data_IF_889773190407
#
_entry.id   IF_889773190407
#
_cell.length_a   1.000
_cell.length_b   1.000
_cell.length_c   1.000
_cell.angle_alpha   90.00
_cell.angle_beta   90.00
_cell.angle_gamma   90.00
#
_symmetry.space_group_name_H-M   'P 1'
#
loop_
_entity.id
_entity.type
_entity.pdbx_description
1 polymer ?
#
# COMPACT_ATOMS: atom_id res chain seq x y z
N UNK A 1 47.44 -26.73 -4.02
CA UNK A 1 47.49 -25.94 -5.00
C UNK A 1 48.61 -25.43 -5.71
N UNK A 2 47.94 -26.04 -6.86
CA UNK A 2 48.53 -25.81 -8.49
C UNK A 2 48.41 -24.33 -8.87
N UNK A 3 49.69 -24.18 -8.96
CA UNK A 3 49.96 -22.72 -9.60
C UNK A 3 49.65 -22.96 -10.60
N UNK A 4 48.64 -22.00 -10.85
CA UNK A 4 47.73 -21.31 -12.78
C UNK A 4 48.79 -20.24 -12.86
N UNK A 5 49.73 -21.02 -13.94
CA UNK A 5 50.83 -20.08 -14.56
C UNK A 5 50.23 -19.22 -15.70
N UNK A 6 50.65 -17.78 -14.86
CA UNK A 6 49.92 -16.43 -15.27
C UNK A 6 50.47 -16.00 -16.74
N UNK A 7 51.46 -16.29 -17.28
CA UNK A 7 52.14 -16.22 -18.84
C UNK A 7 52.99 -17.11 -18.95
N UNK A 8 53.37 -16.86 -20.21
CA UNK A 8 55.12 -17.18 -21.10
C UNK A 8 55.95 -15.99 -20.62
N UNK A 9 56.94 -16.50 -20.30
CA UNK A 9 57.98 -15.43 -19.42
C UNK A 9 58.31 -14.89 -21.39
N UNK A 10 59.34 -14.16 -20.99
CA UNK A 10 59.89 -13.10 -22.32
C UNK A 10 60.96 -14.23 -23.13
N UNK A 11 61.73 -14.82 -21.82
CA UNK A 11 62.57 -16.25 -22.70
C UNK A 11 62.02 -17.29 -23.39
N UNK A 12 60.59 -17.28 -22.67
CA UNK A 12 59.97 -18.68 -22.96
C UNK A 12 59.06 -18.26 -24.54
N UNK A 13 58.46 -17.03 -24.93
CA UNK A 13 57.89 -16.52 -25.67
C UNK A 13 59.20 -16.72 -27.15
N UNK A 14 60.36 -16.41 -26.97
CA UNK A 14 61.17 -16.44 -27.96
C UNK A 14 61.59 -17.66 -28.26
N UNK A 15 61.75 -18.75 -26.94
CA UNK A 15 62.00 -19.83 -27.32
C UNK A 15 60.65 -20.67 -28.32
N UNK A 16 59.54 -20.07 -27.52
CA UNK A 16 58.31 -21.43 -28.62
C UNK A 16 57.87 -20.21 -29.96
N UNK A 17 58.60 -18.67 -30.32
CA UNK A 17 58.61 -18.14 -31.70
C UNK A 17 59.33 -18.78 -32.58
N UNK A 18 61.11 -19.04 -32.20
CA UNK A 18 61.86 -20.00 -32.64
C UNK A 18 61.19 -21.80 -33.11
N UNK A 19 59.91 -21.80 -32.83
CA UNK A 19 59.84 -22.99 -33.75
C UNK A 19 58.71 -22.90 -34.70
N UNK A 20 58.62 -23.76 -36.11
CA UNK A 20 58.30 -22.92 -37.44
C UNK A 20 57.22 -23.64 -37.43
N UNK A 21 56.26 -24.30 -36.58
CA UNK A 21 54.94 -24.48 -36.43
C UNK A 21 54.23 -23.37 -35.57
N UNK A 22 54.88 -22.65 -34.96
CA UNK A 22 54.22 -21.27 -34.46
C UNK A 22 54.13 -20.05 -35.25
N UNK A 23 53.10 -19.46 -35.55
CA UNK A 23 52.76 -18.25 -36.40
C UNK A 23 53.64 -17.16 -35.27
N UNK A 24 52.82 -17.11 -34.42
CA UNK A 24 52.69 -15.84 -33.13
C UNK A 24 52.84 -16.38 -31.63
N UNK A 25 53.35 -16.30 -30.65
CA UNK A 25 52.95 -16.03 -29.45
C UNK A 25 52.34 -15.01 -28.34
N UNK A 26 51.63 -15.04 -28.02
CA UNK A 26 51.00 -14.08 -26.83
C UNK A 26 51.01 -14.17 -25.56
N UNK A 27 51.30 -13.20 -24.56
CA UNK A 27 51.71 -13.41 -22.67
C UNK A 27 50.94 -14.47 -22.19
N UNK A 28 49.75 -15.07 -23.00
CA UNK A 28 49.24 -16.50 -22.38
C UNK A 28 48.75 -17.55 -23.61
N UNK A 29 48.78 -17.03 -25.03
CA UNK A 29 48.63 -18.22 -26.24
C UNK A 29 49.56 -18.49 -27.21
N UNK A 30 49.40 -19.51 -27.44
CA UNK A 30 50.23 -20.07 -28.91
C UNK A 30 49.28 -20.23 -30.06
N UNK A 31 49.50 -19.05 -31.33
CA UNK A 31 48.98 -18.91 -32.49
C UNK A 31 49.89 -19.78 -33.12
N UNK A 32 49.20 -20.91 -33.67
CA UNK A 32 49.84 -22.19 -34.94
C UNK A 32 49.67 -21.85 -36.28
N UNK A 33 50.83 -22.08 -37.13
CA UNK A 33 50.68 -22.03 -38.51
C UNK A 33 50.10 -22.97 -38.68
N UNK A 34 48.53 -22.01 -39.83
CA UNK A 34 47.57 -23.36 -40.74
C UNK A 34 48.11 -24.45 -41.06
N UNK A 35 49.50 -24.74 -41.87
CA UNK A 35 50.03 -25.93 -42.18
C UNK A 35 50.04 -27.13 -41.19
N UNK A 36 50.46 -26.70 -39.62
CA UNK A 36 50.86 -27.40 -38.67
C UNK A 36 49.56 -27.97 -38.14
N UNK A 37 48.47 -26.80 -38.13
CA UNK A 37 46.84 -27.16 -38.05
C UNK A 37 46.41 -28.36 -38.37
N UNK A 38 46.74 -29.00 -39.93
CA UNK A 38 46.30 -29.62 -40.90
C UNK A 38 46.65 -30.87 -40.65
N UNK A 39 48.19 -30.62 -40.74
CA UNK A 39 49.15 -31.97 -40.11
C UNK A 39 48.84 -32.41 -39.21
N UNK A 40 48.39 -31.80 -38.06
CA UNK A 40 48.26 -32.18 -36.65
C UNK A 40 46.61 -33.05 -36.85
N UNK A 41 45.76 -32.29 -37.35
CA UNK A 41 44.62 -33.00 -37.69
C UNK A 41 44.37 -34.39 -38.61
N UNK A 42 45.28 -34.34 -39.33
CA UNK A 42 45.77 -35.43 -40.27
C UNK A 42 46.11 -36.51 -39.27
N UNK A 43 47.57 -36.27 -38.67
CA UNK A 43 48.56 -37.15 -37.82
C UNK A 43 47.21 -37.95 -36.18
N UNK A 44 46.43 -36.99 -35.95
CA UNK A 44 45.59 -37.28 -34.91
C UNK A 44 44.33 -38.52 -35.87
N UNK A 45 43.92 -38.28 -37.37
CA UNK A 45 42.99 -39.18 -37.64
C UNK A 45 43.58 -40.15 -37.90
N UNK A 46 44.76 -40.57 -38.27
CA UNK A 46 45.88 -41.24 -38.61
C UNK A 46 45.85 -42.36 -37.57
N UNK A 47 45.87 -41.89 -36.25
CA UNK A 47 45.96 -42.81 -34.89
C UNK A 47 46.82 -42.07 -33.88
N UNK A 48 47.35 -41.29 -34.07
CA UNK A 48 48.40 -40.79 -33.77
C UNK A 48 48.05 -40.22 -32.23
N UNK A 49 48.42 -40.10 -30.81
CA UNK A 49 47.93 -39.08 -29.75
C UNK A 49 47.89 -38.03 -29.91
N UNK A 50 47.39 -37.08 -29.12
CA UNK A 50 47.87 -35.81 -29.27
C UNK A 50 49.25 -34.71 -29.01
N UNK A 51 49.76 -35.67 -27.41
CA UNK A 51 51.41 -35.48 -27.55
C UNK A 51 52.43 -35.97 -28.25
N UNK A 52 51.94 -36.84 -28.75
CA UNK A 52 52.96 -37.05 -29.52
C UNK A 52 53.06 -36.14 -31.04
N UNK A 53 52.26 -36.08 -31.52
CA UNK A 53 52.06 -34.88 -32.78
C UNK A 53 52.65 -33.49 -32.28
N UNK A 54 52.60 -33.20 -30.85
CA UNK A 54 53.23 -31.84 -30.65
C UNK A 54 54.43 -32.17 -29.88
N UNK A 55 55.04 -33.45 -29.76
CA UNK A 55 56.62 -33.70 -29.25
C UNK A 55 57.26 -33.64 -31.04
N UNK A 56 56.63 -34.38 -31.51
CA UNK A 56 57.73 -34.56 -32.97
C UNK A 56 57.52 -32.80 -33.60
N UNK A 57 56.21 -32.28 -33.46
CA UNK A 57 56.60 -30.89 -33.90
C UNK A 57 57.48 -29.93 -32.99
N UNK A 58 58.34 -30.66 -32.03
CA UNK A 58 59.45 -29.47 -31.95
C UNK A 58 58.58 -28.87 -30.47
N UNK A 59 57.35 -28.96 -29.62
CA UNK A 59 57.07 -28.31 -28.49
C UNK A 59 57.55 -29.16 -27.20
N UNK A 60 58.11 -28.48 -26.55
CA UNK A 60 57.78 -29.18 -25.28
C UNK A 60 56.57 -29.00 -24.42
N UNK A 61 56.29 -30.18 -23.83
CA UNK A 61 55.06 -30.15 -23.05
C UNK A 61 54.51 -29.30 -21.67
N UNK A 62 56.25 -29.54 -20.71
CA UNK A 62 56.12 -28.74 -19.66
C UNK A 62 56.08 -27.08 -19.97
N UNK A 63 56.63 -26.90 -21.43
CA UNK A 63 56.89 -25.36 -21.40
C UNK A 63 54.67 -25.11 -22.18
N UNK A 64 54.16 -25.63 -23.27
CA UNK A 64 53.16 -25.29 -23.07
C UNK A 64 51.75 -25.76 -22.73
N UNK A 65 52.38 -26.92 -21.25
CA UNK A 65 51.10 -27.29 -20.59
C UNK A 65 50.55 -28.55 -20.90
N UNK A 66 50.57 -29.77 -20.32
CA UNK A 66 50.26 -31.08 -20.42
C UNK A 66 48.61 -30.90 -21.19
N UNK A 67 47.70 -30.19 -21.04
CA UNK A 67 46.55 -30.15 -21.74
C UNK A 67 46.74 -29.47 -22.90
N UNK A 68 47.51 -28.42 -23.19
CA UNK A 68 47.67 -27.81 -24.72
C UNK A 68 47.48 -28.63 -25.86
N UNK A 69 48.21 -29.68 -25.96
CA UNK A 69 48.15 -30.54 -27.01
C UNK A 69 46.55 -31.32 -27.56
N UNK A 70 45.95 -31.54 -26.33
CA UNK A 70 44.68 -32.05 -26.46
C UNK A 70 43.41 -31.55 -26.91
N UNK A 71 42.98 -29.94 -25.94
CA UNK A 71 42.72 -28.87 -26.06
C UNK A 71 43.00 -28.44 -27.83
N UNK A 72 43.80 -28.48 -28.04
CA UNK A 72 44.50 -27.56 -29.28
C UNK A 72 43.92 -28.42 -30.77
N UNK A 73 43.90 -30.00 -30.29
CA UNK A 73 43.30 -30.77 -31.72
C UNK A 73 41.75 -31.15 -31.35
N UNK A 74 41.37 -30.69 -29.91
CA UNK A 74 39.62 -31.00 -30.41
C UNK A 74 39.43 -29.61 -30.67
N UNK A 75 39.51 -28.26 -30.77
CA UNK A 75 39.20 -27.37 -31.66
C UNK A 75 39.03 -27.59 -32.50
N UNK A 76 40.61 -27.88 -33.35
CA UNK A 76 40.81 -27.98 -34.46
C UNK A 76 40.08 -29.18 -35.69
N UNK A 77 39.94 -30.47 -35.11
CA UNK A 77 39.04 -31.50 -35.42
C UNK A 77 37.72 -30.88 -35.16
N UNK A 78 36.77 -29.84 -34.54
CA UNK A 78 35.53 -29.54 -34.50
C UNK A 78 35.69 -28.42 -35.70
N UNK A 79 36.95 -27.58 -35.93
CA UNK A 79 36.70 -26.73 -36.80
C UNK A 79 36.82 -27.39 -38.32
N UNK A 80 37.61 -28.30 -38.57
CA UNK A 80 37.92 -29.27 -40.13
C UNK A 80 36.39 -30.09 -40.41
N UNK A 81 35.26 -30.85 -39.01
CA UNK A 81 34.59 -31.22 -39.37
C UNK A 81 33.31 -30.32 -39.98
N UNK A 82 33.54 -29.04 -39.28
CA UNK A 82 32.72 -28.15 -40.21
C UNK A 82 33.12 -27.21 -41.04
N UNK A 83 33.75 -27.12 -41.68
CA UNK A 83 34.46 -26.00 -42.86
C UNK A 83 35.41 -26.80 -43.33
N UNK A 84 35.72 -28.20 -43.46
CA UNK A 84 37.35 -28.54 -44.41
C UNK A 84 38.25 -28.14 -43.63
N UNK A 85 39.34 -28.11 -45.08
CA UNK A 85 40.77 -28.02 -45.09
C UNK A 85 40.72 -26.35 -44.62
N UNK A 86 40.10 -25.49 -45.81
CA UNK A 86 39.47 -24.34 -45.84
C UNK A 86 39.16 -23.37 -44.07
N UNK A 87 38.76 -24.33 -43.08
CA UNK A 87 38.63 -23.71 -41.99
C UNK A 87 39.66 -23.69 -41.00
N UNK A 88 40.94 -24.43 -41.27
CA UNK A 88 42.34 -24.45 -40.81
C UNK A 88 43.28 -23.09 -41.68
N UNK A 89 43.03 -23.24 -42.75
CA UNK A 89 43.51 -22.26 -43.71
C UNK A 89 43.55 -20.61 -43.37
N UNK A 90 42.25 -20.85 -43.46
CA UNK A 90 41.83 -19.08 -43.13
C UNK A 90 41.75 -18.59 -41.18
N UNK A 91 42.44 -17.35 -40.79
CA UNK A 91 42.05 -17.03 -39.64
C UNK A 91 40.54 -16.60 -39.21
N UNK A 92 39.92 -17.47 -39.01
CA UNK A 92 37.94 -17.02 -39.03
C UNK A 92 37.87 -16.42 -37.22
N UNK A 93 38.77 -16.12 -36.33
CA UNK A 93 38.80 -15.83 -35.53
C UNK A 93 37.90 -14.38 -35.73
N UNK A 94 36.86 -14.33 -35.07
CA UNK A 94 36.28 -12.51 -35.22
C UNK A 94 35.33 -12.42 -36.34
N UNK A 95 35.00 -13.16 -36.95
CA UNK A 95 34.54 -13.13 -38.25
C UNK A 95 32.97 -13.78 -37.83
N UNK A 96 32.48 -14.08 -36.58
CA UNK A 96 31.11 -13.96 -36.32
C UNK A 96 30.88 -12.77 -34.99
N UNK A 97 32.14 -12.44 -34.99
CA UNK A 97 31.98 -10.96 -34.04
C UNK A 97 31.11 -10.26 -34.29
N UNK A 98 30.18 -9.61 -33.61
CA UNK A 98 29.61 -8.45 -33.79
C UNK A 98 30.63 -6.90 -33.40
N UNK A 99 31.88 -6.82 -33.95
CA UNK A 99 32.46 -6.13 -33.70
C UNK A 99 32.09 -4.38 -33.93
N UNK A 100 32.85 -3.67 -33.32
CA UNK A 100 32.27 -2.06 -33.90
C UNK A 100 32.05 -2.08 -35.49
N UNK A 101 30.91 -1.52 -35.60
CA UNK A 101 30.60 -1.35 -37.17
C UNK A 101 31.31 -0.43 -37.50
N UNK A 102 32.04 -0.53 -38.90
CA UNK A 102 32.27 -0.11 -39.74
C UNK A 102 31.90 1.41 -40.28
N UNK A 103 32.08 2.33 -40.08
CA UNK A 103 31.68 3.79 -40.49
C UNK A 103 31.50 3.35 -42.38
N UNK A 104 30.65 2.76 -43.01
CA UNK A 104 30.63 2.36 -43.72
C UNK A 104 29.24 3.35 -43.95
N UNK A 105 28.99 4.06 -44.99
CA UNK A 105 27.59 4.62 -45.58
C UNK A 105 26.49 4.05 -44.97
N UNK A 106 25.53 3.43 -44.34
CA UNK A 106 24.55 3.13 -43.98
C UNK A 106 23.64 3.56 -44.97
N UNK A 107 22.95 2.55 -45.61
CA UNK A 107 22.18 2.08 -46.97
C UNK A 107 20.92 3.50 -46.50
N UNK A 108 20.48 3.67 -47.51
CA UNK A 108 19.02 5.03 -47.86
C UNK A 108 17.78 4.01 -46.42
N UNK A 109 17.70 2.95 -47.00
CA UNK A 109 17.03 2.06 -46.51
C UNK A 109 17.29 1.57 -44.92
N UNK A 110 18.45 1.44 -44.79
CA UNK A 110 19.22 1.16 -43.06
C UNK A 110 18.41 2.58 -42.49
N UNK A 111 19.25 3.55 -43.03
CA UNK A 111 18.92 5.34 -42.25
C UNK A 111 17.17 5.06 -41.96
N UNK A 112 16.36 4.74 -43.08
CA UNK A 112 14.71 5.02 -43.23
C UNK A 112 14.45 4.36 -42.05
N UNK A 113 14.95 2.71 -41.72
CA UNK A 113 14.26 1.79 -40.32
C UNK A 113 14.85 2.67 -39.31
N UNK A 114 16.24 2.88 -39.25
CA UNK A 114 16.83 4.41 -37.89
C UNK A 114 15.69 5.06 -37.53
N UNK A 115 15.33 5.93 -38.48
CA UNK A 115 14.08 7.22 -38.50
C UNK A 115 13.03 6.71 -37.84
N UNK A 116 12.67 5.92 -38.49
CA UNK A 116 10.81 5.03 -38.29
C UNK A 116 11.14 4.55 -36.75
N UNK A 117 12.41 4.01 -36.44
CA UNK A 117 12.24 3.01 -34.83
C UNK A 117 12.66 4.16 -33.57
N UNK A 118 13.35 5.30 -34.64
CA UNK A 118 13.71 6.78 -33.69
C UNK A 118 12.09 7.13 -33.42
N UNK A 119 11.20 7.62 -34.27
CA UNK A 119 10.28 7.86 -34.33
C UNK A 119 8.84 7.73 -33.51
N UNK A 120 9.06 6.13 -33.27
CA UNK A 120 8.41 5.13 -32.78
C UNK A 120 8.66 5.41 -31.40
N UNK A 121 9.92 5.27 -31.00
CA UNK A 121 10.49 5.55 -29.15
C UNK A 121 10.11 6.84 -28.83
N UNK A 122 10.15 7.87 -29.77
CA UNK A 122 9.88 9.60 -29.39
C UNK A 122 8.17 9.64 -29.11
N UNK A 123 7.63 8.92 -29.97
CA UNK A 123 6.34 8.95 -30.07
C UNK A 123 5.86 8.52 -28.48
N UNK A 124 6.64 6.88 -27.66
CA UNK A 124 5.77 6.61 -27.07
C UNK A 124 6.56 7.10 -25.93
N UNK A 125 7.70 7.70 -25.96
CA UNK A 125 8.19 8.92 -24.59
C UNK A 125 7.33 9.32 -24.81
N UNK A 126 6.47 10.50 -25.78
CA UNK A 126 5.89 11.27 -25.41
C UNK A 126 4.52 11.66 -25.28
N UNK A 127 3.75 10.12 -25.44
CA UNK A 127 3.08 9.70 -24.66
C UNK A 127 2.81 9.35 -23.35
N UNK A 128 4.32 8.76 -23.15
CA UNK A 128 4.05 8.85 -21.49
C UNK A 128 4.27 9.70 -20.56
N UNK A 129 4.91 10.92 -21.07
CA UNK A 129 5.27 11.88 -20.14
C UNK A 129 3.96 12.91 -20.03
N UNK A 130 3.09 12.78 -21.41
CA UNK A 130 1.53 13.54 -21.19
C UNK A 130 0.87 12.90 -20.28
N UNK A 131 0.51 11.28 -20.29
CA UNK A 131 0.00 11.14 -19.14
C UNK A 131 0.58 11.16 -17.69
N UNK A 132 1.98 11.18 -17.51
CA UNK A 132 2.80 11.45 -16.38
C UNK A 132 1.98 12.81 -15.79
N UNK A 133 1.86 13.94 -16.72
CA UNK A 133 2.09 15.08 -16.24
C UNK A 133 0.72 15.43 -16.04
N UNK A 134 -0.13 15.38 -16.94
CA UNK A 134 -1.49 15.17 -16.83
C UNK A 134 -2.30 14.35 -15.25
N UNK A 135 -1.48 13.24 -15.18
CA UNK A 135 -2.26 12.90 -13.67
C UNK A 135 -1.61 13.53 -12.31
N UNK A 136 -0.21 13.97 -12.49
CA UNK A 136 -0.08 14.60 -11.74
C UNK A 136 -0.39 16.51 -10.98
N UNK A 137 -0.58 16.62 -11.96
CA UNK A 137 -1.66 17.75 -11.84
C UNK A 137 -2.90 17.81 -11.29
N UNK A 138 -3.70 16.32 -11.83
CA UNK A 138 -5.04 16.08 -11.31
C UNK A 138 -4.94 15.76 -9.80
N UNK A 139 -3.91 15.24 -9.65
CA UNK A 139 -3.40 15.29 -8.49
C UNK A 139 -2.87 15.98 -6.96
N UNK A 140 -2.67 17.07 -7.60
CA UNK A 140 -1.20 18.14 -6.93
C UNK A 140 -0.42 17.59 -6.13
N UNK A 141 -0.02 16.36 -6.82
CA UNK A 141 1.24 14.98 -6.12
C UNK A 141 2.20 14.23 -7.29
N UNK A 142 2.74 14.39 -7.01
CA UNK A 142 3.89 13.11 -7.54
C UNK A 142 3.09 11.88 -7.39
N UNK A 143 3.34 10.82 -8.75
CA UNK A 143 2.37 9.38 -8.97
C UNK A 143 3.20 8.28 -7.85
N UNK A 144 2.83 7.59 -7.52
CA UNK A 144 2.64 6.65 -7.28
C UNK A 144 3.79 5.81 -7.88
N UNK A 145 5.01 5.10 -7.43
CA UNK A 145 5.77 4.24 -8.39
C UNK A 145 4.88 3.22 -9.26
N UNK A 146 3.43 2.35 -8.39
CA UNK A 146 2.74 1.52 -8.95
C UNK A 146 2.35 2.01 -10.26
N UNK A 147 1.80 3.44 -10.09
CA UNK A 147 0.82 4.14 -11.25
C UNK A 147 1.77 4.27 -12.16
N UNK A 148 3.10 4.96 -11.87
CA UNK A 148 4.12 5.13 -12.58
C UNK A 148 4.61 3.70 -13.75
N UNK A 149 4.79 2.38 -12.93
CA UNK A 149 4.98 1.54 -14.04
C UNK A 149 3.48 0.82 -14.38
N UNK A 150 2.36 1.11 -13.96
CA UNK A 150 1.64 0.80 -15.06
C UNK A 150 1.34 1.69 -16.32
N UNK A 151 1.73 2.69 -16.51
CA UNK A 151 1.82 3.70 -17.52
C UNK A 151 2.97 3.01 -18.21
N UNK A 152 4.03 3.34 -17.99
CA UNK A 152 5.10 2.05 -18.92
C UNK A 152 4.64 1.18 -19.11
N UNK A 153 4.01 0.01 -18.58
CA UNK A 153 3.73 -1.16 -19.63
C UNK A 153 2.50 -0.77 -20.18
N UNK A 154 1.59 0.04 -20.28
CA UNK A 154 0.90 0.36 -20.85
C UNK A 154 1.59 1.10 -22.54
N UNK A 155 2.17 1.70 -22.12
CA UNK A 155 3.02 2.27 -23.37
C UNK A 155 3.87 1.47 -24.20
N UNK A 156 4.40 0.54 -23.43
CA UNK A 156 5.08 -1.06 -24.28
C UNK A 156 4.50 -1.04 -24.88
N UNK A 157 3.62 -2.04 -24.26
CA UNK A 157 2.51 -2.69 -24.99
C UNK A 157 1.42 -2.16 -26.25
N UNK A 158 1.17 -0.66 -26.15
CA UNK A 158 0.42 0.14 -27.05
C UNK A 158 1.55 0.58 -28.21
N UNK A 159 2.72 0.17 -28.40
CA UNK A 159 3.81 0.54 -29.30
C UNK A 159 4.53 -0.58 -29.28
N UNK A 160 4.45 -1.76 -28.71
CA UNK A 160 5.27 -3.05 -29.15
C UNK A 160 6.57 -2.68 -28.93
N UNK A 161 7.45 -2.07 -28.45
CA UNK A 161 8.50 -1.37 -28.42
C UNK A 161 9.32 -2.36 -27.19
N UNK A 162 10.13 -3.92 -27.78
CA UNK A 162 10.66 -4.44 -26.76
C UNK A 162 12.24 -3.97 -26.54
N UNK A 163 12.56 -4.13 -25.07
CA UNK A 163 14.08 -3.98 -24.61
C UNK A 163 14.20 -1.96 -24.85
N UNK A 164 12.89 -1.31 -24.34
CA UNK A 164 13.03 0.31 -24.00
C UNK A 164 12.32 0.15 -22.54
N UNK A 165 12.45 -0.67 -21.57
CA UNK A 165 11.48 -0.77 -20.90
C UNK A 165 12.82 0.10 -19.88
N UNK A 166 14.45 -0.18 -19.60
CA UNK A 166 15.21 0.53 -19.03
C UNK A 166 15.15 2.35 -19.19
N UNK A 167 15.02 2.76 -20.26
CA UNK A 167 15.25 4.22 -20.99
C UNK A 167 13.52 4.74 -20.10
N UNK A 168 12.44 3.93 -20.56
CA UNK A 168 10.92 4.37 -20.12
C UNK A 168 10.98 4.41 -18.20
N UNK A 169 11.72 3.33 -17.89
CA UNK A 169 11.95 3.58 -16.24
C UNK A 169 12.68 4.94 -16.01
N UNK A 170 13.90 5.02 -16.80
CA UNK A 170 14.67 6.33 -16.82
C UNK A 170 13.95 7.76 -16.37
N UNK A 171 13.03 7.74 -17.44
CA UNK A 171 12.22 8.91 -18.26
C UNK A 171 11.07 9.34 -16.90
N UNK A 172 10.75 8.06 -16.48
CA UNK A 172 9.34 8.30 -15.09
C UNK A 172 10.27 8.21 -13.68
N UNK A 173 11.77 8.21 -13.81
CA UNK A 173 12.16 8.49 -12.64
C UNK A 173 11.82 7.42 -11.33
N UNK A 174 12.00 5.78 -11.82
CA UNK A 174 11.55 4.70 -11.32
C UNK A 174 12.64 3.38 -11.30
N UNK A 175 12.54 2.86 -10.94
CA UNK A 175 13.68 1.77 -10.83
C UNK A 175 13.24 0.58 -11.92
N UNK A 176 14.59 0.06 -12.67
CA UNK A 176 13.68 -1.38 -13.89
C UNK A 176 14.00 -2.38 -13.02
N UNK A 177 14.64 -2.69 -12.06
CA UNK A 177 14.06 -3.91 -10.93
C UNK A 177 12.46 -4.00 -10.33
N UNK A 178 11.85 -2.35 -9.76
CA UNK A 178 10.59 -2.21 -9.11
C UNK A 178 9.89 -2.27 -10.17
N UNK A 179 10.02 -2.29 -11.79
CA UNK A 179 8.97 -2.26 -12.89
C UNK A 179 8.72 -4.03 -12.68
N UNK A 180 9.88 -4.70 -12.80
CA UNK A 180 9.72 -6.21 -12.85
C UNK A 180 9.49 -6.87 -12.04
N UNK A 181 9.93 -6.51 -10.53
CA UNK A 181 8.58 -7.13 -9.67
C UNK A 181 7.27 -6.55 -9.82
N UNK A 182 6.87 -5.44 -10.38
CA UNK A 182 5.44 -5.12 -10.56
C UNK A 182 4.91 -5.93 -11.95
N UNK A 183 5.77 -6.09 -12.73
CA UNK A 183 5.04 -7.01 -13.28
C UNK A 183 4.66 -8.65 -13.06
N UNK A 184 5.96 -9.01 -12.37
CA UNK A 184 6.25 -10.32 -12.00
C UNK A 184 4.85 -10.86 -10.72
N UNK A 185 4.31 -9.67 -9.82
CA UNK A 185 3.63 -9.82 -9.39
C UNK A 185 1.59 -9.39 -9.70
N UNK A 186 1.63 -9.16 -10.77
CA UNK A 186 0.67 -9.23 -11.93
C UNK A 186 -0.53 -9.94 -11.46
N UNK A 187 -0.08 -11.36 -11.32
CA UNK A 187 -1.51 -12.16 -11.18
C UNK A 187 -2.01 -12.38 -9.50
N UNK A 188 -0.81 -12.12 -8.66
CA UNK A 188 -0.60 -11.88 -7.41
C UNK A 188 -1.67 -10.59 -6.61
N UNK A 189 -1.80 -9.43 -7.65
CA UNK A 189 -2.75 -8.37 -7.88
C UNK A 189 -4.16 -8.41 -8.54
N UNK A 190 -3.96 -9.29 -9.07
CA UNK A 190 -5.80 -9.78 -9.95
C UNK A 190 -6.66 -10.11 -8.86
N UNK A 191 -5.92 -11.45 -8.55
CA UNK A 191 -6.33 -12.71 -7.34
C UNK A 191 -6.58 -11.51 -6.23
N UNK A 192 -5.77 -11.01 -5.56
CA UNK A 192 -6.84 -9.51 -4.61
C UNK A 192 -8.07 -8.66 -4.98
N UNK A 193 -7.64 -8.42 -6.49
CA UNK A 193 -8.76 -7.62 -6.70
C UNK A 193 -9.77 -8.48 -6.95
N UNK A 194 -10.07 -9.63 -6.80
CA UNK A 194 -11.45 -10.48 -7.42
C UNK A 194 -12.14 -10.87 -6.22
N UNK A 195 -10.94 -11.03 -5.39
CA UNK A 195 -10.99 -11.44 -3.91
C UNK A 195 -11.82 -9.92 -3.07
N UNK A 196 -10.93 -9.17 -3.41
CA UNK A 196 -11.90 -7.34 -3.01
C UNK A 196 -13.09 -7.58 -3.78
N UNK A 197 -13.67 -7.63 -4.76
CA UNK A 197 -14.87 -7.54 -5.30
C UNK A 197 -15.55 -8.29 -4.97
N UNK A 198 -15.60 -9.55 -4.44
CA UNK A 198 -16.70 -10.49 -3.71
C UNK A 198 -16.39 -9.86 -2.32
N UNK A 199 -15.50 -9.18 -1.65
CA UNK A 199 -15.71 -8.86 -0.44
C UNK A 199 -16.49 -7.64 -0.61
N UNK A 200 -16.80 -7.21 -1.74
CA UNK A 200 -16.97 -5.72 -1.97
C UNK A 200 -18.84 -6.36 -1.72
N UNK A 201 -19.00 -6.69 -2.38
CA UNK A 201 -19.84 -7.53 -2.80
C UNK A 201 -20.92 -7.52 -1.62
N UNK A 202 -20.23 -8.84 -0.61
CA UNK A 202 -21.10 -8.91 0.67
C UNK A 202 -21.23 -7.60 1.47
N UNK A 203 -19.75 -7.00 1.90
CA UNK A 203 -20.18 -5.42 2.57
C UNK A 203 -21.53 -4.80 1.96
N UNK A 204 -21.25 -4.57 0.88
CA UNK A 204 -22.53 -3.39 -0.04
C UNK A 204 -23.79 -4.34 0.35
N UNK A 205 -24.35 -5.60 0.57
CA UNK A 205 -25.23 -6.21 0.18
C UNK A 205 -25.91 -5.78 2.08
N UNK A 206 -24.56 -5.16 3.13
CA UNK A 206 -25.05 -5.52 4.42
C UNK A 206 -25.36 -4.37 4.98
N UNK A 207 -24.59 -3.17 4.13
CA UNK A 207 -24.40 -1.88 3.89
C UNK A 207 -25.86 -1.25 3.63
N UNK A 208 -26.31 -1.99 2.54
CA UNK A 208 -27.64 -1.52 2.12
C UNK A 208 -28.76 -1.92 2.68
N UNK A 209 -28.69 -2.97 3.17
CA UNK A 209 -29.39 -3.74 4.43
C UNK A 209 -30.26 -2.63 5.56
N UNK A 210 -28.68 -2.17 6.01
CA UNK A 210 -28.97 -0.88 6.91
C UNK A 210 -29.06 0.23 6.41
N UNK A 211 -29.60 0.56 5.22
CA UNK A 211 -29.90 2.19 4.65
C UNK A 211 -28.87 2.91 4.70
N UNK A 212 -27.40 2.27 4.39
CA UNK A 212 -26.49 3.20 4.54
C UNK A 212 -26.23 3.82 5.42
N UNK A 213 -26.49 3.61 6.62
CA UNK A 213 -26.82 4.50 7.71
C UNK A 213 -24.70 4.26 8.67
N UNK A 214 -24.27 2.74 8.44
CA UNK A 214 -23.80 2.27 9.24
C UNK A 214 -21.72 2.45 8.74
N UNK A 215 -21.17 2.07 9.70
CA UNK A 215 -19.81 1.80 9.50
C UNK A 215 -19.32 0.28 9.59
N UNK A 216 -17.76 0.24 9.40
CA UNK A 216 -17.15 -1.27 9.02
C UNK A 216 -17.32 -1.37 10.24
N UNK A 217 -17.54 -1.33 11.49
CA UNK A 217 -17.85 -2.07 12.86
C UNK A 217 -18.66 -2.57 12.99
N UNK A 218 -20.06 -2.11 12.53
CA UNK A 218 -21.20 -2.60 12.46
C UNK A 218 -21.38 -3.85 11.55
N UNK A 219 -21.22 -3.48 9.93
CA UNK A 219 -20.67 -4.16 9.27
C UNK A 219 -19.75 -5.33 9.71
N UNK A 220 -18.81 -5.88 10.45
CA UNK A 220 -17.75 -6.86 10.71
C UNK A 220 -18.74 -7.38 11.40
N UNK A 221 -19.56 -6.92 12.43
CA UNK A 221 -20.46 -7.89 13.79
C UNK A 221 -21.63 -8.08 13.21
N UNK A 222 -22.35 -7.90 11.62
CA UNK A 222 -23.03 -8.49 11.27
C UNK A 222 -22.48 -10.10 10.24
N UNK A 223 -21.77 -9.73 9.51
CA UNK A 223 -20.91 -10.40 8.62
C UNK A 223 -20.52 -11.48 9.76
N UNK A 224 -20.01 -11.18 11.05
CA UNK A 224 -19.48 -12.43 12.01
C UNK A 224 -20.90 -13.44 12.70
N UNK A 225 -21.96 -12.13 12.51
CA UNK A 225 -23.20 -12.97 12.89
C UNK A 225 -24.64 -13.82 12.23
N UNK A 226 -24.88 -13.02 11.14
CA UNK A 226 -25.30 -13.24 9.98
C UNK A 226 -24.75 -14.52 8.97
N UNK A 227 -23.41 -14.44 8.58
CA UNK A 227 -22.61 -14.91 7.91
C UNK A 227 -21.36 -16.26 8.53
N UNK A 228 -21.43 -16.09 9.71
CA UNK A 228 -20.39 -16.64 10.03
C UNK A 228 -18.29 -16.10 9.43
N UNK A 229 -18.95 -14.96 9.18
CA UNK A 229 -17.75 -14.83 7.72
C UNK A 229 -16.68 -13.80 8.97
N UNK A 230 -15.53 -13.76 9.80
CA UNK A 230 -14.66 -13.22 10.03
C UNK A 230 -13.43 -12.65 9.23
N UNK A 231 -14.17 -11.23 9.31
CA UNK A 231 -13.02 -10.08 8.73
C UNK A 231 -13.04 -9.42 9.24
N UNK A 232 -11.47 -8.53 9.21
CA UNK A 232 -10.75 -7.73 9.63
C UNK A 232 -11.30 -6.21 9.56
N UNK A 233 -11.93 -6.06 10.30
CA UNK A 233 -12.20 -4.28 10.38
C UNK A 233 -11.57 -3.23 9.55
N UNK A 234 -10.52 -3.66 9.51
CA UNK A 234 -9.06 -2.78 8.55
C UNK A 234 -9.63 -3.44 7.19
N UNK A 235 -9.59 -4.44 6.98
CA UNK A 235 -10.07 -4.72 5.52
C UNK A 235 -11.10 -4.04 5.25
N UNK A 236 -12.62 -4.03 6.03
CA UNK A 236 -13.68 -3.98 5.49
C UNK A 236 -13.42 -2.52 5.17
N UNK A 237 -13.34 -1.46 5.91
CA UNK A 237 -12.58 0.28 5.88
C UNK A 237 -11.75 0.64 4.67
N UNK A 238 -11.01 -0.63 4.08
CA UNK A 238 -10.12 -0.58 3.31
C UNK A 238 -11.01 -0.49 1.91
N UNK A 239 -11.60 -1.69 1.57
CA UNK A 239 -12.78 -1.90 0.96
C UNK A 239 -13.89 -0.82 0.62
N UNK A 240 -14.36 -0.34 1.86
CA UNK A 240 -15.28 0.42 2.10
C UNK A 240 -14.83 1.72 0.83
N UNK A 241 -13.87 2.39 1.24
CA UNK A 241 -13.32 3.18 0.72
C UNK A 241 -12.51 3.75 -0.21
N UNK A 242 -12.38 2.29 -0.75
CA UNK A 242 -11.40 1.88 -2.39
C UNK A 242 -13.12 1.79 -3.20
N UNK A 243 -14.44 1.40 -2.86
CA UNK A 243 -15.17 1.53 -3.60
C UNK A 243 -16.15 2.59 -3.43
N UNK A 244 -16.31 3.76 -2.38
CA UNK A 244 -16.45 4.61 -2.29
C UNK A 244 -18.01 4.55 -1.74
N UNK A 245 -18.59 3.40 -0.47
CA UNK A 245 -18.94 3.43 0.57
C UNK A 245 -19.03 3.88 1.67
N UNK A 246 -19.26 5.58 1.65
CA UNK A 246 -19.83 5.96 3.01
C UNK A 246 -20.97 6.02 3.71
N UNK A 247 -20.79 5.60 4.96
CA UNK A 247 -21.90 5.85 5.86
C UNK A 247 -22.29 7.33 5.71
N UNK A 248 -23.83 7.23 5.56
CA UNK A 248 -24.77 8.52 5.56
C UNK A 248 -24.75 9.13 7.20
N UNK A 249 -23.68 9.61 7.84
CA UNK A 249 -24.27 10.17 9.25
C UNK A 249 -24.84 11.33 9.16
N UNK A 250 -25.66 10.96 10.63
CA UNK A 250 -26.05 12.25 10.83
C UNK A 250 -25.53 13.30 11.37
N UNK A 251 -25.62 14.28 10.77
CA UNK A 251 -24.84 15.41 11.13
C UNK A 251 -25.35 16.28 11.65
N UNK A 252 -25.09 17.04 13.10
CA UNK A 252 -25.99 17.90 14.03
C UNK A 252 -26.58 19.14 13.04
N UNK A 253 -27.65 19.10 12.51
CA UNK A 253 -27.96 20.32 11.50
C UNK A 253 -27.57 21.74 12.25
N UNK A 254 -26.90 22.41 11.31
CA UNK A 254 -26.08 23.52 11.83
C UNK A 254 -27.27 24.57 12.25
N UNK A 255 -28.99 24.75 11.65
CA UNK A 255 -30.04 25.52 11.56
C UNK A 255 -30.37 25.05 13.04
N UNK A 256 -30.90 23.96 13.90
CA UNK A 256 -30.95 23.39 14.87
C UNK A 256 -30.35 23.83 15.78
N UNK A 257 -29.03 23.81 15.28
CA UNK A 257 -28.04 24.26 16.39
C UNK A 257 -27.85 25.50 17.10
N UNK A 258 -27.68 26.40 15.68
CA UNK A 258 -27.87 27.71 15.94
C UNK A 258 -29.47 28.18 17.05
N UNK A 259 -30.82 27.64 16.51
CA UNK A 259 -32.29 27.56 17.20
C UNK A 259 -32.23 27.08 18.25
N UNK A 260 -30.92 26.47 18.90
CA UNK A 260 -31.68 25.61 20.30
C UNK A 260 -30.26 26.88 21.50
N UNK A 261 -29.16 27.74 20.13
CA UNK A 261 -28.65 28.55 21.27
C UNK A 261 -28.93 29.90 20.91
N UNK A 262 -29.82 30.03 19.98
CA UNK A 262 -30.83 31.53 19.87
C UNK A 262 -31.88 31.29 20.84
N UNK A 263 -32.19 30.73 21.50
CA UNK A 263 -33.04 30.23 22.62
C UNK A 263 -32.25 30.60 23.28
N UNK A 264 -31.39 31.83 23.72
CA UNK A 264 -30.57 32.44 24.92
C UNK A 264 -31.69 33.16 25.52
N UNK A 265 -31.18 32.56 26.74
CA UNK A 265 -32.11 33.51 28.21
C UNK A 265 -33.78 34.04 28.28
N UNK A 266 -33.97 32.64 28.38
CA UNK A 266 -35.24 32.31 29.58
C UNK A 266 -35.52 31.58 30.32
N UNK A 267 -34.44 31.03 31.07
CA UNK A 267 -34.38 29.71 31.91
C UNK A 267 -32.97 30.66 32.45
N UNK A 268 -33.01 30.29 34.19
CA UNK A 268 -32.02 30.81 35.02
C UNK A 268 -30.80 30.56 34.81
N UNK A 269 -30.09 31.69 35.22
CA UNK A 269 -28.60 31.53 35.44
C UNK A 269 -27.99 30.20 36.11
N UNK A 270 -27.33 29.23 35.40
CA UNK A 270 -26.60 28.23 35.98
C UNK A 270 -25.58 28.61 37.34
N UNK A 271 -25.86 28.41 38.57
CA UNK A 271 -24.89 28.66 39.64
C UNK A 271 -24.49 27.77 40.08
N UNK A 272 -24.44 26.61 39.31
CA UNK A 272 -23.44 25.51 39.99
C UNK A 272 -21.86 25.17 39.43
N UNK A 273 -22.26 25.45 37.94
CA UNK A 273 -20.83 25.32 37.23
C UNK A 273 -21.10 23.44 37.38
N UNK A 274 -21.82 22.32 37.44
CA UNK A 274 -21.50 21.10 37.98
C UNK A 274 -21.02 20.77 39.19
N UNK A 275 -20.88 21.86 40.27
CA UNK A 275 -20.15 21.34 41.66
C UNK A 275 -21.68 20.72 42.31
N UNK A 276 -22.37 19.95 42.15
CA UNK A 276 -23.60 19.36 43.18
C UNK A 276 -23.42 18.93 44.28
N UNK A 277 -22.19 18.55 44.83
CA UNK A 277 -21.54 18.06 46.33
C UNK A 277 -20.89 19.68 46.89
N UNK A 278 -21.92 20.26 47.63
CA UNK A 278 -21.19 21.22 48.16
C UNK A 278 -20.63 21.31 49.66
N UNK A 279 -20.48 19.80 50.45
CA UNK A 279 -20.76 19.27 51.55
C UNK A 279 -21.51 19.42 52.71
N UNK A 280 -22.68 20.26 52.48
CA UNK A 280 -23.58 20.98 53.20
C UNK A 280 -25.18 20.02 53.28
N UNK A 281 -25.27 19.09 53.79
CA UNK A 281 -26.67 18.57 53.47
C UNK A 281 -28.14 19.75 53.07
N UNK A 282 -28.81 19.36 52.64
CA UNK A 282 -30.35 20.36 51.94
C UNK A 282 -30.01 21.62 51.04
N UNK A 283 -28.37 22.08 51.32
CA UNK A 283 -27.92 23.38 49.87
C UNK A 283 -28.38 22.89 48.90
N UNK A 284 -28.10 22.05 48.17
CA UNK A 284 -28.18 21.33 46.94
C UNK A 284 -29.44 20.04 46.76
N UNK A 285 -30.91 20.99 46.11
CA UNK A 285 -31.62 19.86 45.96
C UNK A 285 -31.85 19.30 44.50
N UNK A 286 -31.19 18.54 43.58
CA UNK A 286 -31.24 17.84 42.55
C UNK A 286 -32.58 17.32 42.17
N UNK A 287 -33.04 17.76 41.20
CA UNK A 287 -34.57 17.44 41.25
C UNK A 287 -34.68 16.58 39.57
N UNK A 288 -35.14 15.76 39.49
CA UNK A 288 -35.29 14.82 37.90
C UNK A 288 -36.68 13.94 37.66
N UNK A 289 -37.36 13.92 36.19
CA UNK A 289 -37.93 13.00 35.63
C UNK A 289 -37.78 11.94 35.64
N UNK A 290 -38.06 10.76 35.78
CA UNK A 290 -37.85 9.68 34.82
C UNK A 290 -39.03 8.72 34.35
N UNK A 291 -38.74 7.74 33.52
CA UNK A 291 -39.83 7.12 33.64
C UNK A 291 -39.56 5.65 33.61
N UNK A 292 -40.79 5.15 34.22
CA UNK A 292 -40.22 3.73 34.55
C UNK A 292 -41.43 2.59 33.69
N UNK A 293 -40.94 1.98 32.93
CA UNK A 293 -41.52 0.53 32.39
C UNK A 293 -42.40 -0.26 33.30
N UNK A 294 -43.36 -0.89 33.45
CA UNK A 294 -44.01 -1.67 33.77
C UNK A 294 -45.05 -2.92 33.45
N UNK A 295 -45.69 -3.77 33.81
CA UNK A 295 -46.47 -4.14 33.13
C UNK A 295 -47.15 -3.84 32.29
N UNK A 296 -47.73 -4.83 31.10
CA UNK A 296 -48.90 -4.52 29.46
C UNK A 296 -48.33 -3.32 29.26
N UNK A 297 -46.93 -3.40 28.88
CA UNK A 297 -46.38 -1.90 28.05
C UNK A 297 -46.71 -0.68 28.50
N UNK A 298 -47.19 -0.50 29.83
CA UNK A 298 -47.45 0.48 30.34
C UNK A 298 -46.25 1.63 31.02
N UNK A 299 -46.82 2.68 31.16
CA UNK A 299 -45.62 3.90 31.90
C UNK A 299 -45.83 4.43 32.84
N UNK A 300 -45.12 4.36 34.09
CA UNK A 300 -45.02 5.53 34.96
C UNK A 300 -44.41 6.43 35.01
N UNK A 301 -44.37 7.67 35.88
CA UNK A 301 -43.60 8.70 35.58
C UNK A 301 -43.27 9.26 36.91
N UNK A 302 -41.98 9.29 37.60
CA UNK A 302 -41.13 9.19 38.59
C UNK A 302 -40.51 10.82 38.75
N UNK A 303 -40.87 11.73 39.74
CA UNK A 303 -40.77 13.01 39.65
C UNK A 303 -39.59 12.47 41.24
N UNK A 304 -38.59 12.90 41.13
CA UNK A 304 -37.66 12.58 43.04
C UNK A 304 -36.31 13.88 42.89
N UNK A 305 -36.45 14.48 44.19
CA UNK A 305 -35.42 15.33 44.60
C UNK A 305 -34.27 14.01 45.74
N UNK A 306 -33.02 14.60 45.50
CA UNK A 306 -31.90 14.25 45.95
C UNK A 306 -30.98 15.03 46.57
N UNK A 307 -30.84 14.92 47.61
CA UNK A 307 -30.08 15.72 48.02
C UNK A 307 -28.38 15.73 47.73
N UNK A 308 -27.60 16.78 47.16
CA UNK A 308 -26.39 16.93 46.55
C UNK A 308 -25.39 16.57 47.23
N UNK A 309 -25.38 16.62 48.76
CA UNK A 309 -24.22 16.12 49.56
C UNK A 309 -24.73 14.53 50.14
N UNK A 310 -25.05 14.40 50.84
CA UNK A 310 -25.99 12.92 51.26
C UNK A 310 -26.35 12.14 50.49
N UNK A 311 -26.38 12.33 49.00
CA UNK A 311 -26.85 11.21 48.11
C UNK A 311 -28.58 10.92 48.33
N UNK A 312 -28.98 11.50 49.64
CA UNK A 312 -30.58 10.61 49.79
C UNK A 312 -31.71 10.70 49.06
N UNK A 313 -32.84 10.18 48.72
CA UNK A 313 -33.92 10.77 48.33
C UNK A 313 -34.92 11.49 49.01
N UNK A 314 -34.83 13.03 49.17
CA UNK A 314 -35.74 13.73 50.02
C UNK A 314 -37.12 13.68 49.69
N UNK A 315 -37.36 13.30 48.41
CA UNK A 315 -39.05 13.78 48.48
C UNK A 315 -39.03 12.89 46.51
N UNK A 316 -39.97 11.70 46.49
CA UNK A 316 -40.61 11.43 45.47
C UNK A 316 -42.04 11.20 45.08
N UNK A 317 -43.01 11.28 43.94
CA UNK A 317 -44.20 11.17 43.71
C UNK A 317 -44.40 10.71 42.12
N UNK A 318 -44.72 9.43 42.01
CA UNK A 318 -44.91 8.15 41.31
C UNK A 318 -46.45 8.60 40.50
N UNK A 319 -46.55 8.67 39.06
CA UNK A 319 -47.92 9.60 38.75
C UNK A 319 -47.79 8.21 36.78
N UNK A 320 -49.48 8.06 37.15
CA UNK A 320 -49.29 7.55 35.38
C UNK A 320 -49.61 8.45 34.23
N UNK A 321 -49.74 9.67 34.37
CA UNK A 321 -49.30 10.82 33.60
C UNK A 321 -48.37 11.61 33.46
N UNK A 322 -47.84 12.24 32.93
CA UNK A 322 -46.71 13.28 32.88
C UNK A 322 -47.43 14.55 32.60
N UNK A 323 -48.35 14.79 33.93
CA UNK A 323 -48.90 16.77 34.12
C UNK A 323 -48.06 16.71 35.42
N UNK A 324 -48.70 18.31 35.59
CA UNK A 324 -47.61 19.32 36.06
C UNK A 324 -48.19 19.08 37.72
N UNK A 325 -48.68 18.50 37.78
CA UNK A 325 -49.24 17.67 39.01
C UNK A 325 -48.21 16.90 40.01
N UNK A 326 -47.36 16.46 38.83
CA UNK A 326 -46.18 15.28 39.30
C UNK A 326 -45.12 16.26 40.30
N UNK A 327 -44.96 17.33 39.57
CA UNK A 327 -43.70 18.30 40.43
C UNK A 327 -44.54 18.70 41.75
N UNK A 328 -45.53 19.33 41.70
CA UNK A 328 -46.10 20.20 42.37
C UNK A 328 -46.38 19.11 43.74
N UNK A 329 -46.40 17.63 43.58
CA UNK A 329 -46.96 16.95 44.81
C UNK A 329 -45.19 16.40 45.01
N UNK A 330 -44.68 15.87 44.10
CA UNK A 330 -42.95 15.80 44.71
C UNK A 330 -42.97 17.57 45.72
N UNK A 331 -42.62 18.23 45.30
CA UNK A 331 -42.76 19.64 45.55
C UNK A 331 -43.18 19.60 47.18
N UNK A 332 -44.54 19.57 47.49
CA UNK A 332 -45.23 19.24 48.50
C UNK A 332 -45.17 18.53 49.79
N UNK A 333 -44.24 17.16 48.81
CA UNK A 333 -43.70 16.00 49.77
C UNK A 333 -42.08 16.44 50.44
N UNK A 334 -41.93 16.96 49.35
CA UNK A 334 -40.40 17.49 49.95
C UNK A 334 -40.50 18.86 51.10
N UNK A 335 -41.04 19.63 50.93
CA UNK A 335 -41.70 20.76 51.96
C UNK A 335 -41.84 20.15 53.36
N UNK A 336 -42.76 19.32 53.42
CA UNK A 336 -43.34 18.59 54.73
C UNK A 336 -42.19 17.79 55.24
N UNK A 337 -40.97 17.56 54.27
CA UNK A 337 -40.56 16.41 54.91
C UNK A 337 -39.39 17.32 55.61
N UNK A 338 -39.21 18.61 54.98
CA UNK A 338 -38.02 20.01 55.74
C UNK A 338 -38.80 20.37 57.03
N UNK A 339 -40.22 20.66 56.92
CA UNK A 339 -40.55 20.95 58.01
C UNK A 339 -40.38 22.25 58.09
N UNK A 340 -40.12 23.22 57.66
CA UNK A 340 -39.73 24.39 57.87
C UNK A 340 -38.29 24.70 58.06
N UNK A 341 -37.63 24.22 58.40
CA UNK A 341 -35.69 23.75 58.45
C UNK A 341 -35.56 23.10 57.07
N UNK A 342 -35.52 25.03 56.26
CA UNK A 342 -34.74 25.64 55.12
C UNK A 342 -33.73 26.22 54.82
N UNK A 343 -32.59 25.58 54.42
CA UNK A 343 -31.15 25.96 54.19
C UNK A 343 -31.35 27.38 53.27
N UNK A 344 -31.03 28.71 54.11
CA UNK A 344 -31.59 30.10 52.93
C UNK A 344 -30.70 29.85 51.69
N UNK A 345 -29.67 29.67 51.72
CA UNK A 345 -28.88 29.14 50.34
C UNK A 345 -29.42 27.98 49.44
N UNK A 346 -30.29 27.65 49.93
CA UNK A 346 -30.91 26.14 49.26
C UNK A 346 -30.61 26.55 47.60
N UNK A 347 -30.49 25.87 47.07
CA UNK A 347 -30.09 25.79 45.32
C UNK A 347 -31.23 24.80 45.03
N UNK A 348 -32.06 25.09 43.82
CA UNK A 348 -32.86 23.77 43.44
C UNK A 348 -32.36 23.72 41.73
N UNK A 349 -31.57 22.95 41.55
CA UNK A 349 -31.19 22.94 40.25
C UNK A 349 -32.41 22.17 39.36
N UNK A 350 -32.96 22.80 38.80
CA UNK A 350 -34.30 21.96 37.43
C UNK A 350 -33.49 21.74 36.51
N UNK A 351 -34.05 21.09 35.45
CA UNK A 351 -34.39 20.98 33.87
C UNK A 351 -34.67 21.99 33.08
N UNK A 352 -34.75 22.69 32.30
CA UNK A 352 -35.14 23.55 31.55
C UNK A 352 -36.72 22.71 30.66
N UNK A 353 -36.98 21.60 31.11
CA UNK A 353 -37.86 20.78 31.00
C UNK A 353 -39.38 21.81 30.84
N UNK A 354 -40.84 21.53 30.37
CA UNK A 354 -41.93 22.25 30.32
C UNK A 354 -42.17 22.32 32.16
N UNK A 355 -41.93 21.44 32.80
CA UNK A 355 -42.80 21.22 34.00
C UNK A 355 -42.08 22.20 35.08
N UNK A 356 -40.56 22.64 34.74
CA UNK A 356 -40.00 23.12 35.71
C UNK A 356 -40.15 24.74 35.12
N UNK A 357 -40.11 24.96 34.38
CA UNK A 357 -40.64 26.17 33.43
C UNK A 357 -41.63 26.66 33.53
N UNK A 358 -42.70 25.81 33.84
CA UNK A 358 -43.59 26.44 33.85
C UNK A 358 -43.92 27.46 35.39
N UNK A 359 -45.17 28.79 34.75
CA UNK A 359 -45.28 29.83 35.81
C UNK A 359 -45.42 29.40 37.18
N UNK A 360 -46.34 28.26 37.39
CA UNK A 360 -46.97 27.52 38.68
C UNK A 360 -45.91 27.00 39.56
N UNK A 361 -44.90 26.28 38.58
CA UNK A 361 -43.92 25.81 39.08
C UNK A 361 -42.85 26.20 39.82
N UNK A 362 -42.60 27.53 39.22
CA UNK A 362 -41.14 28.45 39.41
C UNK A 362 -42.13 29.18 41.19
N UNK A 363 -43.20 29.94 40.39
CA UNK A 363 -43.71 30.75 41.59
C UNK A 363 -43.82 29.36 43.29
N UNK A 364 -44.07 28.37 43.32
CA UNK A 364 -43.75 26.82 44.34
C UNK A 364 -42.35 27.14 44.73
N UNK A 365 -41.22 26.90 43.62
CA UNK A 365 -40.19 26.68 44.34
C UNK A 365 -39.53 27.96 44.44
N UNK A 366 -39.91 29.43 44.20
CA UNK A 366 -39.61 30.68 44.88
C UNK A 366 -40.51 31.00 46.01
N UNK A 367 -41.49 30.21 46.53
CA UNK A 367 -42.47 30.39 47.49
C UNK A 367 -41.62 29.38 48.54
N UNK A 368 -41.02 28.41 48.25
CA UNK A 368 -40.44 27.49 49.34
C UNK A 368 -39.23 28.25 49.76
N UNK A 369 -38.77 29.45 49.15
CA UNK A 369 -37.41 29.74 49.44
C UNK A 369 -36.40 29.55 49.14
N UNK A 370 -36.26 28.60 47.98
CA UNK A 370 -35.19 27.78 47.22
C UNK A 370 -34.89 28.62 45.69
N UNK A 371 -33.87 28.71 45.83
CA UNK A 371 -32.74 29.22 44.32
C UNK A 371 -33.18 28.56 43.33
N UNK A 372 -33.92 28.71 42.52
CA UNK A 372 -33.75 27.76 41.26
C UNK A 372 -32.64 27.89 40.39
N UNK A 373 -32.12 26.92 39.81
CA UNK A 373 -30.87 26.95 39.24
C UNK A 373 -30.95 26.05 37.91
#
# INVERSE_FOLDING_TARGET
MRKTRTGFTETEIRLLESNPNVSRVSGRNISYVPAFKLAAVQANQAGEPPMEIFLKAGFSIELIGQRTPTESLYRWRETYAKYGEAGLLEERRGIGSTGRRSKTESSVEEKLKQAEARIKLLEAENELLKKLEALERRNSKELPPSERFQLINQTIRKHDLRRVTRYLCQIAEVSTSGYYRWCSAEEARQLRETADQSDFQLIKEHFESLNGKVGALVIKMRLEKLNGIVMNHKKIRRIMRKFGLVATIRQANPYRKMAKATQEHRTCPNLQERQFDQGEPEKVLLTDITYIRYGSGQWAYLSCVKDGATKQILAHYLSSTLELSLVEQTMTRLLKRLDGNIHQDTIFPSDQGMHYTHPKTRLLIAEAGFKQS
#
